data_IF_522767908570
#
_entry.id   IF_522767908570
#
_cell.length_a   1.000
_cell.length_b   1.000
_cell.length_c   1.000
_cell.angle_alpha   90.00
_cell.angle_beta   90.00
_cell.angle_gamma   90.00
#
_symmetry.space_group_name_H-M   'P 1'
#
loop_
_entity.id
_entity.type
_entity.pdbx_description
1 polymer ?
#
# COMPACT_ATOMS: atom_id res chain seq x y z
N UNK A 1 44.35 0.30 11.87
CA UNK A 1 45.64 0.29 12.17
C UNK A 1 46.46 -1.02 11.83
N UNK A 2 45.98 -1.72 12.82
CA UNK A 2 46.74 -3.33 12.49
C UNK A 2 46.38 -3.83 11.26
N UNK A 3 45.16 -4.03 10.42
CA UNK A 3 44.30 -4.67 9.16
C UNK A 3 45.51 -4.17 8.03
N UNK A 4 44.86 -2.70 8.29
CA UNK A 4 46.27 -2.02 6.97
C UNK A 4 47.93 -2.58 6.88
N UNK A 5 48.26 -3.07 8.09
CA UNK A 5 49.47 -3.57 7.83
C UNK A 5 49.71 -4.87 7.37
N UNK A 6 48.52 -5.94 7.58
CA UNK A 6 48.52 -7.00 7.29
C UNK A 6 48.26 -7.04 5.79
N UNK A 7 47.55 -6.02 5.12
CA UNK A 7 47.23 -5.92 3.78
C UNK A 7 47.78 -5.64 2.98
N UNK A 8 48.75 -4.84 3.48
CA UNK A 8 50.44 -3.93 2.95
C UNK A 8 51.17 -5.35 3.06
N UNK A 9 51.46 -6.35 3.73
CA UNK A 9 52.27 -6.99 3.70
C UNK A 9 52.04 -8.17 2.80
N UNK A 10 50.64 -8.37 2.34
CA UNK A 10 50.03 -9.55 1.85
C UNK A 10 50.24 -9.11 0.39
N UNK A 11 49.62 -8.12 0.37
CA UNK A 11 49.39 -7.33 -1.24
C UNK A 11 50.26 -6.33 -1.75
N UNK A 12 51.16 -5.82 -0.53
CA UNK A 12 52.08 -4.66 -1.32
C UNK A 12 51.48 -3.25 -1.72
N UNK A 13 52.12 -2.37 -2.37
CA UNK A 13 51.73 -1.51 -1.88
C UNK A 13 50.97 -1.48 -3.79
N UNK A 14 50.80 -2.65 -4.70
CA UNK A 14 50.32 -2.81 -5.79
C UNK A 14 48.84 -2.15 -6.00
N UNK A 15 48.01 -1.84 -6.77
CA UNK A 15 46.90 -1.65 -6.93
C UNK A 15 46.18 -2.91 -7.57
N UNK A 16 45.95 -4.04 -7.09
CA UNK A 16 45.75 -4.67 -8.41
C UNK A 16 43.93 -4.35 -9.47
N UNK A 17 43.61 -2.94 -8.56
CA UNK A 17 41.96 -3.17 -8.96
C UNK A 17 42.21 -1.74 -10.15
N UNK A 18 42.61 -2.04 -10.94
CA UNK A 18 42.67 -1.43 -12.38
C UNK A 18 41.73 -1.99 -13.37
N UNK A 19 41.09 -0.65 -13.62
CA UNK A 19 39.42 -0.75 -14.39
C UNK A 19 40.32 -0.68 -15.78
N UNK A 20 39.89 -1.64 -17.50
CA UNK A 20 39.96 -1.63 -18.37
C UNK A 20 40.00 -0.01 -18.56
N UNK A 21 40.88 0.10 -20.23
CA UNK A 21 40.82 1.63 -21.28
C UNK A 21 39.51 1.60 -21.41
N UNK A 22 38.39 2.51 -21.20
CA UNK A 22 36.73 2.58 -21.72
C UNK A 22 36.00 1.72 -21.18
N UNK A 23 35.71 1.41 -20.08
CA UNK A 23 35.25 0.75 -19.31
C UNK A 23 33.82 1.94 -18.88
N UNK A 24 34.66 2.64 -18.44
CA UNK A 24 33.35 3.68 -18.24
C UNK A 24 32.72 4.49 -19.32
N UNK A 25 33.20 4.45 -20.57
CA UNK A 25 32.97 5.01 -21.47
C UNK A 25 31.45 3.99 -21.86
N UNK A 26 31.67 2.87 -22.13
CA UNK A 26 30.83 2.24 -22.16
C UNK A 26 29.26 1.63 -21.42
N UNK A 27 29.76 1.77 -20.04
CA UNK A 27 28.66 1.27 -18.64
C UNK A 27 27.76 2.01 -18.72
N UNK A 28 27.41 3.17 -19.41
CA UNK A 28 25.83 3.94 -19.24
C UNK A 28 25.14 3.14 -20.61
N UNK A 29 25.74 2.88 -21.57
CA UNK A 29 25.41 1.84 -22.77
C UNK A 29 24.65 0.52 -22.50
N UNK A 30 25.76 -0.34 -21.69
CA UNK A 30 25.35 -1.56 -20.84
C UNK A 30 24.60 -1.24 -20.46
N UNK A 31 24.53 -0.36 -19.00
CA UNK A 31 23.38 -0.13 -18.22
C UNK A 31 22.04 0.00 -18.59
N UNK A 32 21.73 0.48 -19.70
CA UNK A 32 20.28 1.32 -20.14
C UNK A 32 19.96 0.26 -21.18
N UNK A 33 20.79 -0.91 -21.80
CA UNK A 33 20.33 -1.88 -22.58
C UNK A 33 19.39 -3.14 -21.77
N UNK A 34 20.39 -3.10 -20.41
CA UNK A 34 20.03 -4.16 -19.62
C UNK A 34 18.77 -3.58 -17.88
N UNK A 35 18.59 -2.64 -18.33
CA UNK A 35 16.84 -2.04 -17.77
C UNK A 35 15.96 -2.62 -18.74
N UNK A 36 15.19 -3.49 -18.23
CA UNK A 36 14.44 -4.29 -18.81
C UNK A 36 12.86 -3.24 -18.97
N UNK A 37 12.70 -2.69 -20.18
CA UNK A 37 11.83 -1.71 -21.01
C UNK A 37 10.54 -2.21 -19.81
N UNK A 38 10.23 -2.08 -19.06
CA UNK A 38 9.39 -1.67 -18.23
C UNK A 38 7.80 -1.12 -18.98
N UNK A 39 7.34 -1.65 -20.27
CA UNK A 39 6.64 -1.71 -20.93
C UNK A 39 4.92 -2.35 -19.85
N UNK A 40 4.64 -1.04 -19.11
CA UNK A 40 3.67 -1.11 -18.39
C UNK A 40 2.68 -1.42 -19.83
N UNK A 41 2.61 -2.72 -19.46
CA UNK A 41 1.29 -4.02 -20.48
C UNK A 41 0.01 -2.93 -19.27
N UNK A 42 -0.39 -1.84 -19.72
CA UNK A 42 -1.40 -1.46 -19.01
C UNK A 42 -2.58 -2.31 -19.22
N UNK A 43 -2.53 -3.70 -18.60
CA UNK A 43 -3.82 -4.80 -19.24
C UNK A 43 -5.02 -3.32 -18.19
N UNK A 44 -5.61 -2.68 -18.66
CA UNK A 44 -6.82 -2.21 -18.56
C UNK A 44 -7.95 -3.15 -17.11
N UNK A 45 -7.61 -2.81 -15.76
CA UNK A 45 -8.33 -3.22 -14.82
C UNK A 45 -9.58 -3.46 -15.13
N UNK A 46 -10.49 -4.53 -15.41
CA UNK A 46 -11.57 -4.75 -15.75
C UNK A 46 -12.59 -4.75 -14.50
N UNK A 47 -12.45 -3.46 -13.93
CA UNK A 47 -13.46 -3.30 -12.64
C UNK A 47 -14.64 -3.54 -12.95
N UNK A 48 -15.18 -4.47 -12.69
CA UNK A 48 -16.76 -5.30 -12.64
C UNK A 48 -17.53 -3.92 -11.87
N UNK A 49 -18.03 -3.26 -12.91
CA UNK A 49 -18.91 -2.20 -12.31
C UNK A 49 -20.27 -2.75 -12.01
N UNK A 50 -20.38 -4.48 -11.85
CA UNK A 50 -22.07 -4.91 -12.31
C UNK A 50 -22.69 -5.28 -11.28
N UNK A 51 -21.58 -4.96 -9.97
CA UNK A 51 -22.35 -4.90 -8.11
C UNK A 51 -23.19 -3.74 -7.89
N UNK A 52 -23.16 -2.48 -8.66
CA UNK A 52 -24.03 -1.15 -8.45
C UNK A 52 -25.75 -1.36 -8.30
N UNK A 53 -26.23 -1.82 -9.20
CA UNK A 53 -27.95 -2.11 -9.22
C UNK A 53 -28.01 -3.09 -8.11
N UNK A 54 -27.18 -4.14 -7.55
CA UNK A 54 -27.62 -4.97 -6.37
C UNK A 54 -28.45 -4.00 -4.92
N UNK A 55 -27.54 -3.19 -4.98
CA UNK A 55 -28.30 -1.90 -3.49
C UNK A 55 -29.47 -1.39 -3.77
N UNK A 56 -29.90 -1.52 -5.12
CA UNK A 56 -31.48 -0.65 -4.79
C UNK A 56 -32.20 -1.79 -4.82
N UNK A 57 -32.16 -2.66 -5.32
CA UNK A 57 -33.23 -3.90 -5.17
C UNK A 57 -33.32 -4.21 -3.49
N UNK A 58 -32.56 -4.35 -2.61
CA UNK A 58 -32.74 -4.23 -1.56
C UNK A 58 -33.57 -3.22 -0.48
N UNK A 59 -33.26 -1.96 -0.88
CA UNK A 59 -33.82 -0.96 -0.72
C UNK A 59 -35.49 -1.08 -1.08
N UNK A 60 -35.99 -1.42 -3.01
CA UNK A 60 -37.11 -1.59 -2.61
C UNK A 60 -37.97 -2.90 -2.34
N UNK A 61 -37.13 -4.08 -1.58
CA UNK A 61 -37.61 -5.28 -1.21
C UNK A 61 -38.11 -4.67 0.25
N UNK A 62 -37.58 -3.91 0.95
CA UNK A 62 -37.22 -3.17 2.11
C UNK A 62 -38.84 -2.71 2.35
N UNK A 63 -38.57 -1.33 1.29
CA UNK A 63 -39.76 -0.58 1.47
C UNK A 63 -41.10 -1.15 1.22
N UNK A 64 -41.20 -1.99 0.46
CA UNK A 64 -42.28 -3.31 -0.04
C UNK A 64 -43.03 -4.04 1.31
N UNK A 65 -42.03 -4.79 2.17
CA UNK A 65 -42.61 -5.03 3.06
C UNK A 65 -42.84 -4.66 4.07
N UNK A 66 -42.16 -2.84 4.34
CA UNK A 66 -42.38 -1.98 5.07
C UNK A 66 -43.92 -1.62 4.90
N UNK A 67 -44.12 -0.97 3.86
CA UNK A 67 -45.40 -0.80 3.48
C UNK A 67 -46.31 -1.93 3.50
N UNK A 68 -46.38 -3.27 3.12
CA UNK A 68 -47.36 -4.05 3.60
C UNK A 68 -47.46 -4.28 4.72
N UNK A 69 -46.27 -4.44 5.40
CA UNK A 69 -46.12 -4.61 7.00
C UNK A 69 -47.11 -3.26 8.50
N UNK A 70 -46.97 -1.89 7.64
CA UNK A 70 -47.74 -0.81 8.10
C UNK A 70 -49.36 -1.08 7.33
N UNK A 71 -49.92 -1.53 6.42
CA UNK A 71 -50.91 -2.04 5.69
C UNK A 71 -51.82 -2.74 6.51
N UNK A 72 -50.96 -3.88 7.01
CA UNK A 72 -51.28 -5.38 7.76
C UNK A 72 -51.67 -4.52 9.43
N UNK A 73 -50.47 -4.01 9.62
CA UNK A 73 -50.74 -3.95 11.44
C UNK A 73 -51.44 -2.51 11.72
N UNK A 74 -51.48 -1.37 10.45
CA UNK A 74 -52.53 -0.18 10.91
C UNK A 74 -53.51 -0.40 10.54
N UNK A 75 -54.40 -1.41 11.22
CA UNK A 75 -55.71 -1.31 11.23
C UNK A 75 -55.81 -1.66 12.66
N UNK A 76 -54.69 -1.70 13.37
CA UNK A 76 -54.62 -1.82 14.90
C UNK A 76 -53.78 -0.66 15.64
N UNK A 77 -54.45 0.08 16.20
CA UNK A 77 -53.77 1.42 16.75
C UNK A 77 -52.75 1.59 17.33
N UNK A 78 -51.80 2.60 17.35
CA UNK A 78 -51.36 3.39 18.10
C UNK A 78 -49.81 2.77 18.41
N UNK A 79 -48.29 3.28 18.54
CA UNK A 79 -47.85 4.00 19.45
C UNK A 79 -46.58 4.95 19.30
N UNK A 80 -46.66 6.19 19.76
CA UNK A 80 -45.56 7.08 19.72
C UNK A 80 -44.18 6.96 19.19
N UNK A 81 -43.54 7.63 18.54
CA UNK A 81 -42.66 8.29 18.33
C UNK A 81 -41.46 7.85 19.68
N UNK A 82 -40.46 7.28 19.20
CA UNK A 82 -38.98 7.51 20.03
C UNK A 82 -38.09 7.19 18.73
N UNK A 83 -37.85 8.19 18.75
CA UNK A 83 -36.45 8.69 17.44
C UNK A 83 -35.22 7.83 18.37
N UNK A 84 -34.58 6.16 18.18
CA UNK A 84 -33.48 5.92 18.28
C UNK A 84 -32.76 6.04 17.03
N UNK A 85 -32.07 6.62 16.08
CA UNK A 85 -30.98 6.23 15.52
C UNK A 85 -30.19 5.66 15.75
N UNK A 86 -29.95 4.41 15.59
CA UNK A 86 -28.66 3.89 16.01
C UNK A 86 -28.05 3.30 14.53
N UNK A 87 -27.86 4.87 13.91
CA UNK A 87 -26.82 5.04 12.64
C UNK A 87 -25.18 5.12 14.05
N UNK A 88 -24.58 3.97 13.60
CA UNK A 88 -23.10 3.33 13.70
C UNK A 88 -23.18 1.95 12.87
N UNK A 89 -22.73 2.40 11.71
CA UNK A 89 -21.78 1.66 11.10
C UNK A 89 -20.50 1.29 11.84
N UNK A 90 -19.89 -0.23 11.94
CA UNK A 90 -19.12 -1.03 11.21
C UNK A 90 -17.99 0.59 11.86
N UNK A 91 -17.43 0.89 12.94
CA UNK A 91 -16.40 1.59 13.37
C UNK A 91 -15.51 0.76 14.37
N UNK A 92 -15.00 -1.02 14.04
CA UNK A 92 -14.17 -1.60 14.76
C UNK A 92 -12.67 -2.23 14.30
N UNK A 93 -12.83 -2.50 12.84
CA UNK A 93 -11.88 -2.61 12.16
C UNK A 93 -10.75 -1.71 12.06
N UNK A 94 -11.39 -0.49 12.95
CA UNK A 94 -10.21 0.81 12.79
C UNK A 94 -9.17 0.20 13.53
N UNK A 95 -9.77 0.13 15.11
CA UNK A 95 -8.66 0.33 16.15
C UNK A 95 -7.83 -0.56 16.37
N UNK A 96 -8.00 -1.72 15.52
CA UNK A 96 -7.20 -3.29 16.23
C UNK A 96 -6.40 -2.93 14.85
N UNK A 97 -5.91 -2.33 13.91
CA UNK A 97 -5.83 -1.68 12.67
C UNK A 97 -4.62 -0.41 13.31
N UNK A 98 -5.07 0.28 14.44
CA UNK A 98 -4.12 1.48 14.55
C UNK A 98 -2.94 0.74 15.74
N UNK A 99 -3.50 -0.17 16.33
CA UNK A 99 -2.66 -0.04 17.40
C UNK A 99 -1.27 -1.02 16.78
N UNK A 100 -1.52 -2.05 15.58
CA UNK A 100 -0.21 -2.54 14.93
C UNK A 100 0.01 -1.78 14.00
N UNK A 101 -0.58 -1.25 13.38
CA UNK A 101 -0.22 -0.06 11.91
C UNK A 101 1.09 0.71 13.41
N UNK A 102 0.49 1.65 13.98
CA UNK A 102 1.81 1.94 15.37
C UNK A 102 2.81 1.21 15.54
N UNK A 103 2.66 0.06 15.41
CA UNK A 103 4.07 -0.90 16.16
C UNK A 103 4.71 -1.59 15.21
N UNK A 104 3.90 -1.00 13.54
CA UNK A 104 5.06 -1.31 12.49
C UNK A 104 5.43 -0.13 12.10
N UNK A 105 4.95 1.23 12.40
CA UNK A 105 4.98 2.45 11.87
C UNK A 105 6.88 2.57 12.03
N UNK A 106 7.42 2.37 12.75
CA UNK A 106 8.67 2.59 13.45
C UNK A 106 9.89 2.04 12.06
N UNK A 107 8.95 0.66 12.07
CA UNK A 107 10.04 -0.02 10.44
C UNK A 107 9.48 0.44 9.02
N UNK A 108 8.49 1.00 9.10
CA UNK A 108 7.94 1.34 7.45
C UNK A 108 8.07 3.43 7.38
N UNK A 109 8.36 3.75 8.38
CA UNK A 109 9.01 5.23 8.37
C UNK A 109 10.23 5.17 7.98
N UNK A 110 11.58 4.45 8.23
CA UNK A 110 12.61 4.15 7.89
C UNK A 110 12.35 4.52 5.78
N UNK A 111 12.23 5.46 5.76
CA UNK A 111 11.71 5.42 4.34
C UNK A 111 13.61 5.68 3.67
N UNK A 112 13.89 5.13 1.69
CA UNK A 112 14.88 4.78 2.15
C UNK A 112 16.10 5.99 1.65
N UNK A 113 15.27 7.60 2.01
CA UNK A 113 16.09 8.65 1.99
C UNK A 113 17.15 8.84 3.25
N UNK A 114 16.99 8.24 4.30
CA UNK A 114 17.43 8.43 5.28
C UNK A 114 19.05 7.08 5.12
N UNK A 115 19.28 6.38 4.32
CA UNK A 115 20.64 5.68 4.01
C UNK A 115 20.91 6.84 3.17
N UNK A 116 20.90 6.95 1.94
CA UNK A 116 21.01 8.40 1.31
C UNK A 116 21.88 9.31 1.90
N UNK A 117 21.34 9.97 2.89
CA UNK A 117 21.88 11.05 3.52
C UNK A 117 23.38 10.50 4.41
N UNK A 118 23.68 8.58 5.33
CA UNK A 118 24.78 8.85 5.41
C UNK A 118 25.77 8.61 4.31
N UNK A 119 25.17 8.12 2.83
CA UNK A 119 26.29 7.93 1.66
C UNK A 119 26.31 9.52 0.96
N UNK A 120 25.61 10.34 0.88
CA UNK A 120 25.82 11.55 0.76
C UNK A 120 26.89 12.73 1.11
N UNK A 121 27.08 12.41 2.61
CA UNK A 121 27.75 13.68 3.34
C UNK A 121 29.25 12.40 3.58
N UNK A 122 29.78 12.60 2.37
CA UNK A 122 31.49 12.64 2.02
C UNK A 122 31.72 13.94 1.39
#
# INVERSE_FOLDING_TARGET
MKEEILLKQKFGNNMPFMVPEGYFDSLEKNLMQNIPETKASQKPLKRSIFMRPLRWVACFAAVLLVSGAIYFNGIKDKSDFNQNDNISENISSSSYSDYMLDEISDCAMFDNDDFYSYVTNE
#
